data_IF_482265297229
#
_entry.id   IF_482265297229
#
_cell.length_a   1.000
_cell.length_b   1.000
_cell.length_c   1.000
_cell.angle_alpha   90.00
_cell.angle_beta   90.00
_cell.angle_gamma   90.00
#
_symmetry.space_group_name_H-M   'P 1'
#
loop_
_entity.id
_entity.type
_entity.pdbx_description
1 polymer ?
#
# COMPACT_ATOMS: atom_id res chain seq x y z
N UNK A 1 9.39 18.19 0.63
CA UNK A 1 8.75 16.94 1.36
C UNK A 1 7.39 16.84 1.10
N UNK A 2 6.71 17.64 1.16
CA UNK A 2 5.37 17.96 0.86
C UNK A 2 4.71 16.58 -0.41
N UNK A 3 5.34 16.98 -1.40
CA UNK A 3 5.04 16.37 -2.67
C UNK A 3 5.35 14.60 -2.92
N UNK A 4 6.36 14.08 -1.93
CA UNK A 4 6.75 13.27 -1.44
C UNK A 4 5.72 12.57 -1.00
N UNK A 5 4.99 13.06 0.02
CA UNK A 5 3.43 12.66 1.21
C UNK A 5 2.57 12.37 -0.09
N UNK A 6 2.45 13.38 -0.97
CA UNK A 6 1.18 13.49 -2.25
C UNK A 6 1.21 12.35 -3.13
N UNK A 7 2.78 11.98 -3.33
CA UNK A 7 2.89 10.89 -3.94
C UNK A 7 2.76 9.25 -3.27
N UNK A 8 3.28 9.46 -2.37
CA UNK A 8 2.93 8.39 -1.36
C UNK A 8 1.30 8.21 -1.00
N UNK A 9 0.76 8.67 -0.82
CA UNK A 9 -0.98 9.18 -0.25
C UNK A 9 -1.26 8.09 -2.15
N UNK A 10 -1.16 9.01 -3.35
CA UNK A 10 -1.46 8.90 -4.44
C UNK A 10 -1.13 7.00 -4.83
N UNK A 11 0.28 6.61 -4.47
CA UNK A 11 0.51 5.45 -4.35
C UNK A 11 0.00 4.32 -4.05
N UNK A 12 -0.80 4.39 -2.49
CA UNK A 12 -1.74 4.00 -1.78
C UNK A 12 -2.39 3.36 -2.20
N UNK A 13 -3.36 4.99 -2.98
CA UNK A 13 -5.13 4.52 -3.58
C UNK A 13 -5.00 3.99 -5.12
N UNK A 14 -3.29 4.04 -5.85
CA UNK A 14 -3.36 2.74 -6.84
C UNK A 14 -3.18 1.80 -6.33
N UNK A 15 -2.07 1.64 -5.33
CA UNK A 15 -2.36 0.09 -4.80
C UNK A 15 -3.24 -1.06 -4.63
N UNK A 16 -4.04 -0.21 -3.65
CA UNK A 16 -5.20 -0.25 -3.35
C UNK A 16 -6.09 -0.69 -4.11
N UNK A 17 -6.11 0.08 -5.65
CA UNK A 17 -6.94 -0.21 -6.72
C UNK A 17 -6.57 -1.12 -7.04
N UNK A 18 -5.28 -1.28 -7.63
CA UNK A 18 -4.54 -2.58 -8.49
C UNK A 18 -5.12 -3.87 -7.86
N UNK A 19 -4.60 -3.88 -6.99
CA UNK A 19 -4.85 -4.95 -5.93
C UNK A 19 -6.19 -5.39 -5.62
N UNK A 20 -7.84 -4.67 -6.16
CA UNK A 20 -8.93 -5.00 -5.85
C UNK A 20 -9.35 -5.05 -7.41
N UNK A 21 -8.82 -5.01 -8.26
CA UNK A 21 -9.21 -5.31 -9.80
C UNK A 21 -8.57 -6.50 -10.38
N UNK A 22 -7.10 -6.44 -9.73
CA UNK A 22 -6.35 -7.54 -10.13
C UNK A 22 -5.43 -8.66 -9.83
N UNK A 23 -6.22 -8.21 -8.17
CA UNK A 23 -5.12 -9.83 -7.66
C UNK A 23 -3.58 -9.07 -6.94
N UNK A 24 -3.19 -8.12 -8.13
CA UNK A 24 -1.80 -7.91 -7.74
C UNK A 24 -1.60 -7.45 -6.10
N UNK A 25 -0.55 -7.31 -5.43
CA UNK A 25 0.39 -7.62 -4.51
C UNK A 25 0.26 -6.24 -4.13
N UNK A 26 -0.75 -5.06 -3.68
CA UNK A 26 -0.47 -3.75 -3.05
C UNK A 26 0.79 -3.53 -3.25
N UNK A 27 1.61 -4.08 -2.45
CA UNK A 27 3.89 -3.29 -2.17
C UNK A 27 4.01 -3.37 -3.32
N UNK A 28 3.53 -3.89 -5.16
CA UNK A 28 4.13 -3.30 -5.73
C UNK A 28 4.06 -2.09 -6.59
N UNK A 29 3.01 -1.27 -6.03
CA UNK A 29 2.99 -0.05 -6.52
C UNK A 29 3.25 0.61 -5.36
N UNK A 30 3.03 0.51 -3.98
CA UNK A 30 2.95 1.45 -3.03
C UNK A 30 4.49 1.43 -2.45
N UNK A 31 5.53 0.18 -2.59
CA UNK A 31 6.89 0.39 -1.25
C UNK A 31 7.89 1.55 -1.80
N UNK A 32 7.59 1.77 -3.65
CA UNK A 32 9.03 2.28 -3.75
C UNK A 32 8.72 3.91 -3.00
N UNK A 33 7.90 4.75 -2.89
CA UNK A 33 7.24 6.10 -2.54
C UNK A 33 7.27 5.70 -1.11
N UNK A 34 6.78 4.53 -0.47
CA UNK A 34 6.93 4.48 1.19
C UNK A 34 8.15 4.56 1.84
N UNK A 35 9.17 3.90 0.43
CA UNK A 35 10.67 3.79 1.14
C UNK A 35 11.20 5.07 0.76
N UNK A 36 10.94 5.93 0.11
CA UNK A 36 11.60 6.86 -0.55
C UNK A 36 10.90 8.20 1.10
N UNK A 37 9.70 7.97 1.71
CA UNK A 37 9.73 8.84 2.61
C UNK A 37 10.36 8.40 3.98
N UNK A 38 9.95 7.46 4.22
CA UNK A 38 10.50 6.63 5.62
C UNK A 38 11.85 5.93 5.75
N UNK A 39 12.87 5.29 4.98
CA UNK A 39 13.82 4.34 4.49
C UNK A 39 13.30 3.23 4.61
N UNK A 40 14.21 2.15 4.44
CA UNK A 40 13.74 1.04 4.40
C UNK A 40 13.45 -0.31 5.41
N UNK A 41 13.89 0.62 7.06
CA UNK A 41 13.31 -0.14 8.06
C UNK A 41 11.77 0.00 8.04
N UNK A 42 11.48 1.33 8.16
CA UNK A 42 10.41 2.20 8.74
C UNK A 42 9.51 2.06 7.71
N UNK A 43 9.94 1.73 5.99
CA UNK A 43 8.93 1.45 5.04
C UNK A 43 8.53 0.43 4.75
N UNK A 44 9.12 -0.53 4.84
CA UNK A 44 9.30 -2.02 5.04
C UNK A 44 7.76 -2.84 5.91
N UNK A 45 8.40 -1.81 7.23
CA UNK A 45 7.65 -2.81 8.46
C UNK A 45 6.34 -1.68 8.07
N UNK A 46 5.69 -0.33 7.47
CA UNK A 46 4.36 -0.07 7.08
C UNK A 46 3.95 -0.60 6.13
N UNK A 47 4.88 -1.17 4.83
CA UNK A 47 4.04 -1.37 3.85
C UNK A 47 3.36 -2.83 4.20
N UNK A 48 3.98 -4.29 5.18
CA UNK A 48 3.69 -4.89 5.37
C UNK A 48 2.44 -5.07 5.86
N UNK A 49 1.93 -4.07 6.79
CA UNK A 49 1.02 -3.68 7.85
C UNK A 49 -0.01 -3.38 7.28
N UNK A 50 0.04 -2.15 5.82
CA UNK A 50 -0.76 -1.67 5.07
C UNK A 50 -1.33 -3.02 4.33
N UNK A 51 -0.39 -3.51 3.51
CA UNK A 51 -0.49 -4.48 2.79
C UNK A 51 -2.04 -5.70 3.44
N UNK A 52 -1.73 -6.07 4.50
CA UNK A 52 -2.38 -7.11 5.62
C UNK A 52 -3.51 -5.92 5.62
N UNK A 53 -3.94 -4.88 5.83
CA UNK A 53 -4.81 -4.54 6.05
C UNK A 53 -5.77 -4.80 4.49
N UNK A 54 -5.07 -4.28 3.78
CA UNK A 54 -5.55 -3.96 2.37
C UNK A 54 -6.11 -5.56 2.06
N UNK A 55 -5.76 -6.38 2.28
CA UNK A 55 -6.33 -7.71 2.11
C UNK A 55 -7.40 -8.62 2.92
N UNK A 56 -6.77 -8.09 4.05
CA UNK A 56 -7.75 -8.24 5.49
C UNK A 56 -9.09 -7.71 5.72
N UNK A 57 -9.34 -6.58 5.48
CA UNK A 57 -10.87 -5.64 5.48
C UNK A 57 -10.91 -6.58 3.89
N UNK A 58 -11.10 -6.17 2.81
CA UNK A 58 -11.73 -7.13 1.55
C UNK A 58 -12.46 -8.51 2.15
N UNK A 59 -11.08 -9.09 2.78
CA UNK A 59 -11.50 -10.54 3.09
C UNK A 59 -12.90 -10.97 4.48
N UNK A 60 -12.80 -10.15 5.32
CA UNK A 60 -13.78 -9.93 6.15
C UNK A 60 -15.25 -10.04 5.86
N UNK A 61 -15.09 -8.35 4.42
CA UNK A 61 -16.25 -8.21 4.16
C UNK A 61 -17.02 -8.75 2.98
N UNK A 62 -16.13 -9.80 1.90
CA UNK A 62 -16.73 -10.17 0.94
C UNK A 62 -16.67 -12.16 0.95
N UNK A 63 -16.39 -12.30 2.46
CA UNK A 63 -16.03 -13.59 2.63
C UNK A 63 -17.52 -14.68 2.63
N UNK A 64 -18.14 -13.72 3.33
CA UNK A 64 -19.85 -14.15 3.04
C UNK A 64 -20.19 -14.19 1.86
#
# INVERSE_FOLDING_TARGET
MEWLVVLVAVSLIVGAFAQSVTGLGFSLIAAPAMLALLGPRDGVAMIVVLSALASFIPLTHQWR
#
